data_IF_409070332305
#
_entry.id   IF_409070332305
#
_cell.length_a   1.000
_cell.length_b   1.000
_cell.length_c   1.000
_cell.angle_alpha   90.00
_cell.angle_beta   90.00
_cell.angle_gamma   90.00
#
_symmetry.space_group_name_H-M   'P 1'
#
loop_
_entity.id
_entity.type
_entity.pdbx_description
1 polymer ?
#
# COMPACT_ATOMS: atom_id res chain seq x y z
N UNK A 1 17.07 -30.17 11.20
CA UNK A 1 16.77 -30.12 9.56
C UNK A 1 15.10 -29.92 9.78
N UNK A 2 14.82 -28.51 8.95
CA UNK A 2 13.69 -28.12 8.69
C UNK A 2 13.65 -28.12 7.29
N UNK A 3 12.52 -29.40 7.08
CA UNK A 3 11.82 -29.67 5.58
C UNK A 3 12.09 -28.33 5.07
N UNK A 4 12.47 -27.94 4.08
CA UNK A 4 11.59 -26.72 3.43
C UNK A 4 10.05 -26.82 2.85
N UNK A 5 9.68 -25.71 3.48
CA UNK A 5 7.70 -25.91 3.38
C UNK A 5 7.83 -25.92 1.94
N UNK A 6 7.10 -26.12 1.31
CA UNK A 6 6.70 -26.56 -0.44
C UNK A 6 6.06 -25.12 -0.83
N UNK A 7 6.32 -24.15 -2.14
CA UNK A 7 6.10 -22.65 -2.03
C UNK A 7 4.53 -22.67 -2.35
N UNK A 8 3.92 -23.69 -2.89
CA UNK A 8 2.46 -23.83 -3.18
C UNK A 8 1.65 -23.64 -1.41
N UNK A 9 2.23 -24.16 -0.95
CA UNK A 9 1.70 -24.69 0.79
C UNK A 9 1.85 -22.88 1.18
N UNK A 10 3.31 -22.12 0.89
CA UNK A 10 3.54 -21.15 1.50
C UNK A 10 2.57 -20.08 0.56
N UNK A 11 2.72 -20.32 -0.50
CA UNK A 11 1.56 -19.10 -1.26
C UNK A 11 0.53 -19.16 -0.79
N UNK A 12 -0.61 -20.31 -0.29
CA UNK A 12 -1.58 -20.50 -0.12
C UNK A 12 -2.14 -20.22 1.37
N UNK A 13 -0.89 -20.31 2.44
CA UNK A 13 -0.94 -19.68 3.86
C UNK A 13 -0.91 -18.44 3.85
N UNK A 14 0.20 -17.66 2.82
CA UNK A 14 0.01 -16.42 2.64
C UNK A 14 -0.79 -15.64 1.99
N UNK A 15 -2.13 -16.13 1.28
CA UNK A 15 -3.13 -15.64 0.87
C UNK A 15 -4.36 -15.94 1.47
N UNK A 16 -4.26 -17.02 2.33
CA UNK A 16 -5.26 -17.17 3.60
C UNK A 16 -4.89 -16.06 4.73
N UNK A 17 -3.72 -15.53 4.83
CA UNK A 17 -3.39 -14.57 5.79
C UNK A 17 -3.82 -13.59 5.65
N UNK A 18 -3.63 -12.97 4.14
CA UNK A 18 -4.66 -11.72 3.61
C UNK A 18 -5.67 -11.60 3.37
N UNK A 19 -6.31 -13.00 3.34
CA UNK A 19 -8.00 -12.56 3.59
C UNK A 19 -8.34 -12.77 5.16
N UNK A 20 -7.76 -13.36 5.88
CA UNK A 20 -7.54 -13.20 7.54
C UNK A 20 -7.95 -11.69 7.99
N UNK A 21 -6.74 -10.98 7.59
CA UNK A 21 -6.25 -9.50 7.82
C UNK A 21 -7.45 -8.81 7.22
N UNK A 22 -8.05 -8.72 5.89
CA UNK A 22 -9.10 -8.33 5.32
C UNK A 22 -10.46 -8.11 5.84
N UNK A 23 -10.42 -9.27 6.30
CA UNK A 23 -11.37 -9.78 7.05
C UNK A 23 -11.85 -8.91 8.65
N UNK A 24 -10.88 -9.34 8.82
CA UNK A 24 -10.34 -8.22 10.67
C UNK A 24 -10.30 -7.13 10.23
N UNK A 25 -9.84 -6.28 9.42
CA UNK A 25 -9.85 -4.54 8.78
C UNK A 25 -10.82 -4.13 8.68
N UNK A 26 -12.59 -4.96 7.78
CA UNK A 26 -13.79 -4.96 8.05
C UNK A 26 -14.46 -4.77 9.00
N UNK A 27 -14.06 -5.30 10.40
CA UNK A 27 -14.45 -5.55 11.34
C UNK A 27 -13.87 -4.45 12.38
N UNK A 28 -12.62 -3.98 11.99
CA UNK A 28 -12.17 -3.28 12.82
C UNK A 28 -12.37 -1.85 13.00
N UNK A 29 -12.98 -0.70 13.54
CA UNK A 29 -12.94 0.26 13.33
C UNK A 29 -13.98 0.99 14.27
N UNK A 30 -13.75 2.50 14.33
CA UNK A 30 -14.26 3.24 15.46
C UNK A 30 -15.94 3.02 15.69
N UNK A 31 -16.83 2.93 14.46
CA UNK A 31 -17.77 2.16 14.43
C UNK A 31 -18.04 0.77 14.70
N UNK A 32 -18.50 0.15 16.00
CA UNK A 32 -18.52 -1.65 16.04
C UNK A 32 -19.59 -1.72 15.29
N UNK A 33 -19.10 -3.03 14.28
CA UNK A 33 -19.63 -3.33 13.36
C UNK A 33 -20.25 -5.25 13.83
N UNK A 34 -21.46 -5.22 13.76
CA UNK A 34 -21.62 -6.81 14.01
C UNK A 34 -21.43 -7.56 12.41
N UNK A 35 -20.94 -9.12 12.97
CA UNK A 35 -20.58 -9.38 11.60
C UNK A 35 -22.02 -10.08 10.76
N UNK A 36 -23.08 -10.16 11.22
CA UNK A 36 -24.05 -9.94 10.55
C UNK A 36 -24.17 -8.83 9.75
N UNK A 37 -23.46 -7.47 10.14
CA UNK A 37 -24.00 -6.68 8.90
C UNK A 37 -23.13 -6.51 7.80
N UNK A 38 -21.65 -7.39 8.11
CA UNK A 38 -20.85 -7.78 7.20
C UNK A 38 -21.35 -8.83 6.11
N UNK A 39 -22.37 -9.94 6.86
CA UNK A 39 -22.65 -10.86 5.77
C UNK A 39 -24.23 -10.44 5.16
N UNK A 40 -24.96 -9.36 5.31
CA UNK A 40 -25.75 -9.07 5.10
C UNK A 40 -25.99 -8.02 3.63
N UNK A 41 -24.23 -7.12 3.99
CA UNK A 41 -23.90 -6.45 3.14
C UNK A 41 -23.33 -7.19 1.80
N UNK A 42 -23.17 -8.07 2.20
CA UNK A 42 -22.53 -9.26 1.12
C UNK A 42 -23.55 -9.81 0.07
N UNK A 43 -24.41 -9.90 1.36
CA UNK A 43 -25.69 -10.32 0.58
C UNK A 43 -26.72 -9.59 -0.80
N UNK A 44 -26.15 -8.20 -0.60
CA UNK A 44 -26.80 -6.92 -1.29
C UNK A 44 -27.92 -6.43 -0.12
N UNK A 45 -28.22 -6.50 1.13
CA UNK A 45 -28.26 -5.99 2.05
C UNK A 45 -30.13 -4.80 1.93
N UNK A 46 -30.90 -5.92 2.30
CA UNK A 46 -32.52 -5.16 2.21
C UNK A 46 -32.48 -5.02 4.22
N UNK A 47 -31.87 -3.47 4.28
CA UNK A 47 -32.56 -3.31 5.83
C UNK A 47 -32.50 -1.77 5.76
N UNK A 48 -33.11 -1.24 6.37
CA UNK A 48 -33.55 0.10 6.93
C UNK A 48 -32.57 0.83 6.92
N UNK A 49 -31.19 0.34 8.06
CA UNK A 49 -29.88 1.24 8.28
C UNK A 49 -29.10 0.44 7.04
N UNK A 50 -29.24 0.19 5.66
CA UNK A 50 -28.42 -0.37 5.00
C UNK A 50 -27.73 0.46 3.63
N UNK A 51 -27.89 2.04 3.91
CA UNK A 51 -27.46 2.81 3.14
C UNK A 51 -25.85 3.38 4.59
N UNK A 52 -26.10 3.58 5.82
CA UNK A 52 -24.92 3.72 6.91
C UNK A 52 -23.88 2.66 6.01
N UNK A 53 -24.10 1.75 6.64
CA UNK A 53 -23.31 0.36 6.11
C UNK A 53 -22.63 0.21 4.97
N UNK A 54 -23.60 0.94 3.74
CA UNK A 54 -23.26 0.84 1.95
C UNK A 54 -22.07 1.74 2.15
N UNK A 55 -22.54 3.15 2.67
CA UNK A 55 -21.21 4.18 2.46
C UNK A 55 -19.55 3.61 3.67
N UNK A 56 -20.13 2.80 4.47
CA UNK A 56 -19.22 2.51 4.95
C UNK A 56 -18.43 1.63 4.87
N UNK A 57 -18.71 0.30 4.02
CA UNK A 57 -18.00 -0.55 3.28
C UNK A 57 -17.56 0.05 2.32
N UNK A 58 -18.52 0.37 0.91
CA UNK A 58 -18.03 0.47 -0.26
C UNK A 58 -17.03 2.12 -0.45
N UNK A 59 -17.63 2.86 0.77
CA UNK A 59 -16.84 4.42 0.34
C UNK A 59 -15.06 4.28 1.18
N UNK A 60 -15.45 3.78 2.47
CA UNK A 60 -14.69 4.11 3.18
C UNK A 60 -13.61 2.82 3.65
N UNK A 61 -14.23 1.39 4.14
CA UNK A 61 -13.69 0.46 4.45
C UNK A 61 -12.82 -0.50 3.67
N UNK A 62 -13.53 -0.81 2.31
CA UNK A 62 -12.89 -1.86 1.15
C UNK A 62 -12.05 -0.95 0.10
N UNK A 63 -12.15 0.46 -0.06
CA UNK A 63 -11.20 1.42 -0.90
C UNK A 63 -9.80 0.93 0.00
N UNK A 64 -9.30 1.62 1.16
CA UNK A 64 -8.85 1.21 2.26
C UNK A 64 -8.22 -0.18 2.07
N UNK A 65 -8.75 -1.15 2.43
CA UNK A 65 -8.44 -2.46 2.39
C UNK A 65 -7.49 -2.84 0.98
N UNK A 66 -8.40 -2.39 0.10
CA UNK A 66 -7.95 -2.69 -1.58
C UNK A 66 -6.14 -1.66 -1.17
N UNK A 67 -6.17 -0.43 -0.87
CA UNK A 67 -4.89 0.40 -0.88
C UNK A 67 -3.85 -0.03 -0.26
N UNK A 68 -4.41 -1.05 0.84
CA UNK A 68 -3.22 -1.25 1.77
C UNK A 68 -2.36 -2.78 1.37
N UNK A 69 -3.70 -3.90 0.78
CA UNK A 69 -3.13 -4.93 -0.21
C UNK A 69 -1.81 -4.43 -1.44
N UNK A 70 -2.80 -3.45 -2.37
CA UNK A 70 -1.54 -3.16 -3.53
C UNK A 70 -0.71 -2.67 -3.10
N UNK A 71 -0.64 -1.49 -2.21
CA UNK A 71 0.84 -0.64 -1.30
C UNK A 71 1.61 -2.06 -1.04
N UNK A 72 0.92 -3.09 0.45
CA UNK A 72 1.82 -4.37 0.55
C UNK A 72 2.56 -4.74 -0.65
N UNK A 73 1.76 -5.37 -1.34
CA UNK A 73 2.19 -5.92 -2.94
C UNK A 73 3.25 -5.26 -3.81
N UNK A 74 3.06 -3.97 -3.77
CA UNK A 74 4.38 -3.45 -4.75
C UNK A 74 5.32 -3.14 -3.89
N UNK A 75 5.74 -2.85 -2.21
CA UNK A 75 6.25 -2.67 -1.48
C UNK A 75 7.28 -4.00 -1.33
N UNK A 76 6.62 -5.43 -1.37
CA UNK A 76 7.20 -6.49 -1.33
C UNK A 76 8.43 -6.84 -2.66
N UNK A 77 7.43 -6.51 -3.98
CA UNK A 77 7.72 -6.88 -5.34
C UNK A 77 9.28 -6.10 -5.51
N UNK A 78 9.28 -4.54 -5.12
CA UNK A 78 9.69 -3.61 -5.14
C UNK A 78 11.45 -4.35 -4.63
N UNK A 79 11.15 -4.40 -2.70
CA UNK A 79 11.51 -5.18 -2.10
C UNK A 79 12.35 -6.59 -2.99
N UNK A 80 11.54 -7.21 -3.74
CA UNK A 80 12.52 -8.92 -3.76
C UNK A 80 13.06 -8.31 -5.19
N UNK A 81 13.04 -6.88 -5.94
CA UNK A 81 13.49 -6.65 -7.22
C UNK A 81 14.37 -6.25 -7.19
N UNK A 82 14.78 -5.34 -5.83
CA UNK A 82 16.25 -4.44 -5.82
C UNK A 82 17.27 -5.31 -5.09
N UNK A 83 16.57 -6.69 -3.62
CA UNK A 83 17.62 -7.23 -3.52
C UNK A 83 18.34 -8.52 -4.72
N UNK A 84 17.32 -8.85 -5.31
CA UNK A 84 17.60 -9.04 -6.36
C UNK A 84 18.96 -8.92 -7.55
N UNK A 85 18.65 -7.50 -7.61
CA UNK A 85 19.70 -6.62 -8.56
C UNK A 85 20.64 -6.45 -7.59
N UNK A 86 20.93 -6.06 -6.17
CA UNK A 86 22.38 -6.01 -5.58
C UNK A 86 22.69 -6.95 -5.22
N UNK A 87 21.74 -8.32 -5.64
CA UNK A 87 21.87 -9.90 -4.88
C UNK A 87 22.31 -9.49 -3.68
N UNK A 88 21.88 -8.40 -2.59
CA UNK A 88 21.85 -8.23 -1.30
C UNK A 88 20.71 -8.64 -0.73
N UNK A 89 20.36 -9.26 0.43
CA UNK A 89 19.18 -9.45 0.81
C UNK A 89 18.97 -8.32 2.22
N UNK A 90 19.67 -7.44 2.58
CA UNK A 90 19.99 -6.61 3.20
C UNK A 90 19.29 -5.22 2.68
N UNK A 91 19.29 -5.05 0.98
CA UNK A 91 19.00 -3.84 -0.18
C UNK A 91 17.07 -3.72 -0.06
N UNK A 92 17.07 -2.56 0.39
CA UNK A 92 15.73 -1.70 0.22
C UNK A 92 15.62 -1.01 -0.69
N UNK A 93 14.61 -0.30 -1.11
CA UNK A 93 13.98 0.28 -1.96
C UNK A 93 14.48 1.91 -1.74
N UNK A 94 13.93 2.30 -0.17
CA UNK A 94 14.39 2.88 0.37
C UNK A 94 15.81 3.74 0.30
N UNK A 95 16.81 3.06 0.03
CA UNK A 95 18.42 3.31 0.18
C UNK A 95 18.57 3.65 -1.36
N UNK A 96 17.33 4.19 -2.26
CA UNK A 96 17.63 4.76 -3.52
C UNK A 96 16.79 6.46 -3.29
N UNK A 97 16.72 6.43 -2.37
CA UNK A 97 16.16 8.33 -1.60
C UNK A 97 14.34 8.44 -2.30
N UNK A 98 14.39 7.28 -2.60
CA UNK A 98 12.83 7.16 -3.24
C UNK A 98 12.10 7.83 -1.66
N UNK A 99 11.89 6.95 -0.66
CA UNK A 99 10.89 7.59 0.27
C UNK A 99 11.43 9.23 0.71
N UNK A 100 12.75 9.72 0.49
CA UNK A 100 13.15 11.07 0.77
C UNK A 100 12.73 12.00 0.26
N UNK A 101 12.94 11.32 -1.52
CA UNK A 101 12.05 12.63 -2.39
C UNK A 101 10.29 12.72 -2.47
N UNK A 102 9.64 11.20 -2.40
CA UNK A 102 8.25 11.31 -1.65
C UNK A 102 8.08 12.46 -0.90
N UNK A 103 8.62 12.10 0.32
CA UNK A 103 8.62 13.06 1.51
C UNK A 103 8.49 14.88 1.08
N UNK A 104 9.67 15.09 0.37
CA UNK A 104 10.01 16.21 0.06
C UNK A 104 9.17 17.08 -0.95
N UNK A 105 8.22 16.12 -1.80
CA UNK A 105 7.42 16.41 -3.04
C UNK A 105 6.14 16.77 -2.01
N UNK A 106 5.16 15.94 -1.28
CA UNK A 106 4.64 16.34 -0.55
C UNK A 106 4.46 17.29 0.39
N UNK A 107 6.02 17.35 1.02
CA UNK A 107 6.04 18.73 2.05
C UNK A 107 5.78 20.21 0.88
N UNK A 108 6.39 19.72 -0.03
CA UNK A 108 6.53 21.28 -1.12
C UNK A 108 5.12 21.16 -1.40
N UNK A 109 4.27 20.38 -1.39
CA UNK A 109 2.77 20.82 -2.08
C UNK A 109 2.05 21.11 -0.80
N UNK A 110 1.66 20.58 0.29
CA UNK A 110 0.85 21.09 1.67
C UNK A 110 1.35 22.32 2.11
N UNK A 111 3.23 22.88 1.99
CA UNK A 111 3.70 24.04 2.27
C UNK A 111 2.99 25.26 1.26
N UNK A 112 3.09 25.61 0.14
CA UNK A 112 2.67 25.90 -1.05
C UNK A 112 0.92 26.15 -0.58
N UNK A 113 0.35 25.76 -0.28
CA UNK A 113 -1.34 25.49 0.23
C UNK A 113 -2.37 25.18 -1.00
N UNK A 114 -1.19 24.47 -1.78
CA UNK A 114 -1.88 23.20 -3.18
C UNK A 114 -2.36 22.41 -2.19
N UNK A 115 -2.30 21.80 -1.63
CA UNK A 115 -2.97 20.69 -0.45
C UNK A 115 -4.74 20.76 -0.40
N UNK A 116 -5.04 22.11 -0.30
CA UNK A 116 -6.40 22.19 0.31
C UNK A 116 -7.16 23.07 -1.28
N UNK A 117 -6.79 22.99 -1.76
CA UNK A 117 -7.49 23.36 -3.34
C UNK A 117 -7.47 21.75 -4.04
N UNK A 118 -5.88 21.08 -4.03
CA UNK A 118 -6.10 20.00 -5.13
C UNK A 118 -5.06 18.91 -4.23
N UNK A 119 -6.11 18.29 -3.59
CA UNK A 119 -5.91 17.46 -3.24
C UNK A 119 -4.95 15.85 -3.58
N UNK A 120 -5.41 15.78 -4.44
CA UNK A 120 -4.78 15.23 -5.63
C UNK A 120 -3.12 15.34 -6.22
N UNK A 121 -2.75 16.62 -5.57
CA UNK A 121 -1.49 17.16 -6.35
C UNK A 121 -0.51 16.41 -5.19
N UNK A 122 -0.54 15.69 -3.86
CA UNK A 122 -0.08 15.59 -2.90
C UNK A 122 0.67 14.09 -3.59
N UNK A 123 0.06 13.17 -3.48
CA UNK A 123 0.37 11.81 -4.26
C UNK A 123 0.85 12.26 -5.25
N UNK A 124 0.28 13.11 -6.28
CA UNK A 124 1.31 12.91 -7.58
C UNK A 124 2.53 13.34 -7.53
N UNK A 125 2.56 14.87 -6.80
CA UNK A 125 3.91 15.06 -6.60
C UNK A 125 4.89 14.32 -5.81
N UNK A 126 4.39 13.81 -4.93
CA UNK A 126 4.93 12.39 -4.22
C UNK A 126 5.84 11.43 -5.06
N UNK A 127 4.61 11.49 -5.85
CA UNK A 127 5.38 10.21 -6.86
C UNK A 127 6.18 10.58 -7.60
N UNK A 128 6.62 11.89 -8.11
CA UNK A 128 7.34 12.87 -9.30
C UNK A 128 8.24 13.22 -8.41
N UNK A 129 8.45 13.53 -7.51
CA UNK A 129 9.48 13.56 -6.46
C UNK A 129 10.38 12.04 -6.69
N UNK A 130 10.03 11.49 -6.02
CA UNK A 130 10.32 9.82 -5.74
C UNK A 130 11.26 9.62 -7.05
N UNK A 131 10.76 9.80 -8.14
CA UNK A 131 11.36 9.05 -9.38
C UNK A 131 12.31 10.08 -9.55
N UNK A 132 12.12 11.81 -9.59
CA UNK A 132 13.39 12.22 -9.88
C UNK A 132 14.50 12.38 -9.31
N UNK A 133 14.32 11.53 -7.55
CA UNK A 133 15.66 11.70 -6.32
C UNK A 133 16.26 9.82 -7.08
N UNK A 134 15.29 9.16 -7.45
CA UNK A 134 15.86 7.96 -8.28
C UNK A 134 17.43 7.79 -9.64
N UNK A 135 16.07 8.94 -10.10
CA UNK A 135 16.92 9.21 -11.50
C UNK A 135 18.38 9.54 -11.49
N UNK A 136 18.01 10.97 -10.19
CA UNK A 136 19.52 11.80 -10.12
C UNK A 136 20.71 11.30 -9.22
N UNK A 137 19.93 10.15 -8.62
CA UNK A 137 21.02 9.23 -7.98
C UNK A 137 21.94 7.84 -8.88
N UNK A 138 21.00 7.67 -10.38
CA UNK A 138 21.10 6.49 -10.85
C UNK A 138 22.44 7.67 -11.82
N UNK A 139 22.01 9.03 -12.25
CA UNK A 139 22.96 9.82 -12.89
C UNK A 139 24.32 10.41 -12.19
N UNK A 140 24.15 9.90 -11.04
CA UNK A 140 25.48 10.28 -10.54
C UNK A 140 26.36 8.94 -10.21
N UNK A 141 25.66 8.25 -9.64
CA UNK A 141 26.14 6.62 -9.60
C UNK A 141 27.13 6.21 -11.24
N UNK A 142 25.98 6.35 -12.56
CA UNK A 142 26.50 5.92 -13.55
C UNK A 142 27.92 7.06 -14.08
N UNK A 143 28.28 7.88 -13.68
CA UNK A 143 29.06 8.68 -13.78
C UNK A 143 30.70 8.67 -12.84
N UNK A 144 30.41 7.95 -12.44
CA UNK A 144 31.65 7.67 -11.41
C UNK A 144 32.44 6.09 -11.41
N UNK A 145 31.96 5.55 -12.75
CA UNK A 145 31.86 4.18 -12.94
C UNK A 145 32.84 4.03 -14.55
N UNK A 146 33.18 5.07 -14.84
CA UNK A 146 33.74 5.04 -16.33
C UNK A 146 35.37 5.76 -16.10
#
# INVERSE_FOLDING_TARGET
MRQPINRRTLSALLLVALGMCAAASLLAGDVAVHISAVWSWLRGGDTENSQFYAILFEQIRSPRIVLAAMTGFVLGLSGAAIQGLFRNPLAEPGLLGASNGAALGAVMVIYLGLASTLSIAVPFAAAGMALVSVLVLLALAGRGGG
#
